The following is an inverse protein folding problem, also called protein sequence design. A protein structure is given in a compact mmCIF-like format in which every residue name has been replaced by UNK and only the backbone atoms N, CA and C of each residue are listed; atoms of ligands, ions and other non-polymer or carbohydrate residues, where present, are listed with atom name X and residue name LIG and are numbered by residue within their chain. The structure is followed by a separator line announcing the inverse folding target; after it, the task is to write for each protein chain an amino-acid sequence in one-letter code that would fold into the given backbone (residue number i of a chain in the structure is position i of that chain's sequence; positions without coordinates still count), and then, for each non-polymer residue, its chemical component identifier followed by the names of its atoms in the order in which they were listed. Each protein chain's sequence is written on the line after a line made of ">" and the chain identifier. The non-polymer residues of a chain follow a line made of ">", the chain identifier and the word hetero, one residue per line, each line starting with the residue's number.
data_IF_640135519418
#
_entry.id   IF_640135519418
#
_cell.length_a   1.000
_cell.length_b   1.000
_cell.length_c   1.000
_cell.angle_alpha   90.00
_cell.angle_beta   90.00
_cell.angle_gamma   90.00
#
_symmetry.space_group_name_H-M   'P 1'
#
loop_
_entity.id
_entity.type
_entity.pdbx_description
1 polymer ?
#
# COMPACT_ATOMS: atom_id res chain seq x y z
N UNK A 1 -27.93 12.42 3.92
CA UNK A 1 -29.52 12.94 3.41
C UNK A 1 -29.25 13.01 1.66
N UNK A 2 -28.22 13.90 1.15
CA UNK A 2 -27.40 14.02 0.23
C UNK A 2 -28.13 12.48 -1.02
N UNK A 3 -27.65 11.56 -0.56
CA UNK A 3 -27.95 10.34 -1.09
C UNK A 3 -29.32 9.44 -1.45
N UNK A 4 -30.01 10.28 -0.13
CA UNK A 4 -31.60 9.79 -0.23
C UNK A 4 -32.33 10.80 -1.29
N UNK A 5 -31.61 12.26 -1.10
CA UNK A 5 -32.44 12.89 -2.25
C UNK A 5 -32.10 12.77 -3.69
N UNK A 6 -31.13 12.08 -4.03
CA UNK A 6 -30.44 11.89 -5.46
C UNK A 6 -30.95 10.88 -5.71
N UNK A 7 -31.74 9.95 -4.62
CA UNK A 7 -32.41 8.83 -4.90
C UNK A 7 -33.73 8.61 -5.29
N UNK A 8 -34.77 9.44 -3.97
CA UNK A 8 -35.79 10.44 -4.74
C UNK A 8 -36.29 11.14 -6.17
N UNK A 9 -34.69 11.40 -6.06
CA UNK A 9 -34.91 12.47 -7.27
C UNK A 9 -34.53 11.53 -9.11
N UNK A 10 -33.61 10.10 -8.59
CA UNK A 10 -33.82 9.83 -9.56
C UNK A 10 -35.10 8.52 -10.18
N UNK A 11 -35.81 8.43 -8.53
CA UNK A 11 -36.90 7.52 -8.78
C UNK A 11 -38.12 8.75 -9.32
N UNK A 12 -38.44 9.82 -9.63
CA UNK A 12 -39.23 10.61 -9.71
C UNK A 12 -39.30 11.40 -11.03
N UNK A 13 -37.92 11.60 -11.29
CA UNK A 13 -37.45 12.16 -13.04
C UNK A 13 -37.04 11.10 -13.83
N UNK A 14 -37.87 10.15 -13.76
CA UNK A 14 -37.69 8.98 -14.75
C UNK A 14 -39.14 9.56 -15.54
N UNK A 15 -39.72 10.67 -15.41
CA UNK A 15 -41.03 11.19 -15.63
C UNK A 15 -40.63 12.62 -16.31
N UNK A 16 -39.30 13.17 -16.24
CA UNK A 16 -39.16 14.52 -16.63
C UNK A 16 -37.65 14.79 -16.91
N UNK A 17 -36.87 14.64 -17.85
CA UNK A 17 -35.91 14.64 -18.16
C UNK A 17 -35.18 16.25 -17.88
N UNK A 18 -35.92 17.18 -17.48
CA UNK A 18 -35.14 18.77 -17.75
C UNK A 18 -34.41 18.80 -16.48
N UNK A 19 -34.34 18.38 -15.32
CA UNK A 19 -33.49 18.64 -14.67
C UNK A 19 -32.25 18.14 -14.08
N UNK A 20 -31.46 18.76 -15.01
CA UNK A 20 -29.60 18.15 -15.12
C UNK A 20 -29.21 18.96 -13.62
N UNK A 21 -29.94 20.71 -13.57
CA UNK A 21 -29.29 21.02 -12.23
C UNK A 21 -29.30 20.67 -10.80
N UNK A 22 -30.51 20.11 -11.18
CA UNK A 22 -30.77 18.99 -9.56
C UNK A 22 -29.68 18.14 -9.39
N UNK A 23 -29.43 17.28 -10.43
CA UNK A 23 -28.80 16.14 -10.40
C UNK A 23 -27.01 16.95 -10.23
N UNK A 24 -26.63 17.80 -11.26
CA UNK A 24 -24.83 18.14 -10.25
C UNK A 24 -25.07 18.67 -9.26
N UNK A 25 -25.85 19.40 -8.79
CA UNK A 25 -25.72 20.03 -7.48
C UNK A 25 -25.64 18.69 -6.65
N UNK A 26 -26.56 18.23 -6.54
CA UNK A 26 -26.59 17.19 -5.70
C UNK A 26 -25.06 16.00 -5.48
N UNK A 27 -25.14 15.86 -7.01
CA UNK A 27 -23.57 15.18 -7.23
C UNK A 27 -22.13 15.61 -6.88
N UNK A 28 -22.02 17.27 -7.04
CA UNK A 28 -21.29 17.89 -6.54
C UNK A 28 -21.08 18.03 -4.78
N UNK A 29 -22.45 17.66 -4.55
CA UNK A 29 -22.36 17.67 -3.06
C UNK A 29 -21.84 16.17 -2.27
N UNK A 30 -22.55 15.23 -2.89
CA UNK A 30 -21.63 13.97 -2.28
C UNK A 30 -20.45 14.28 -2.85
N UNK A 31 -19.80 14.24 -3.82
CA UNK A 31 -18.55 14.47 -4.12
C UNK A 31 -17.52 15.17 -3.92
N UNK A 32 -17.57 16.36 -3.79
CA UNK A 32 -16.96 17.56 -2.84
C UNK A 32 -15.97 17.25 -1.86
N UNK A 33 -16.48 16.21 -1.14
CA UNK A 33 -15.57 15.23 0.25
C UNK A 33 -15.12 14.10 -0.28
N UNK A 34 -13.54 13.66 0.61
CA UNK A 34 -13.64 12.60 0.19
C UNK A 34 -14.53 11.25 0.62
N UNK A 35 -15.03 10.48 0.26
CA UNK A 35 -15.52 9.54 -0.25
C UNK A 35 -15.37 8.34 1.03
N UNK A 36 -16.24 7.91 2.36
CA UNK A 36 -15.90 6.92 2.92
C UNK A 36 -17.12 6.04 3.18
N UNK A 37 -16.55 4.39 3.36
CA UNK A 37 -17.42 3.27 3.48
C UNK A 37 -18.70 3.79 4.23
N UNK A 38 -19.87 3.31 3.67
CA UNK A 38 -21.39 3.33 3.92
C UNK A 38 -21.80 5.48 3.61
N UNK A 39 -21.04 5.84 3.04
CA UNK A 39 -21.90 6.85 2.29
C UNK A 39 -22.64 7.17 1.37
N UNK A 40 -22.52 5.38 0.72
CA UNK A 40 -23.49 5.74 -0.30
C UNK A 40 -24.79 4.77 -0.30
N UNK A 41 -24.58 4.25 0.91
CA UNK A 41 -25.64 3.05 1.00
C UNK A 41 -27.32 3.98 0.72
N UNK A 42 -27.31 5.28 0.96
CA UNK A 42 -28.67 6.02 0.24
C UNK A 42 -28.93 5.73 -0.84
N UNK A 43 -28.16 5.82 -1.45
CA UNK A 43 -28.48 5.74 -3.02
C UNK A 43 -28.58 4.84 -3.42
N UNK A 44 -30.05 4.92 -4.29
CA UNK A 44 -30.40 3.62 -4.80
C UNK A 44 -29.87 3.30 -6.26
N UNK A 45 -30.15 2.06 -7.25
CA UNK A 45 -29.25 1.59 -8.46
C UNK A 45 -28.93 2.61 -9.69
N UNK A 46 -30.73 3.20 -9.87
CA UNK A 46 -30.59 4.12 -10.61
C UNK A 46 -30.06 5.48 -10.27
N UNK A 47 -30.07 5.86 -9.52
CA UNK A 47 -29.26 7.50 -8.45
C UNK A 47 -27.83 7.19 -8.44
N UNK A 48 -27.35 5.97 -8.73
CA UNK A 48 -26.04 5.68 -8.44
C UNK A 48 -25.77 5.52 -10.13
N UNK A 49 -26.22 5.27 -11.43
CA UNK A 49 -26.01 5.64 -12.42
C UNK A 49 -25.97 7.53 -12.80
N UNK A 50 -26.67 7.79 -12.07
CA UNK A 50 -26.68 9.36 -12.17
C UNK A 50 -25.65 10.46 -11.30
N UNK A 51 -24.89 9.41 -10.45
CA UNK A 51 -24.22 10.32 -9.67
C UNK A 51 -22.67 10.01 -10.78
N UNK A 52 -22.33 8.59 -11.06
CA UNK A 52 -21.36 7.65 -12.22
C UNK A 52 -21.52 8.84 -13.69
N UNK A 53 -22.67 9.48 -14.12
CA UNK A 53 -22.78 9.73 -15.52
C UNK A 53 -21.99 11.19 -16.01
N UNK A 54 -21.49 11.54 -15.06
CA UNK A 54 -20.25 12.91 -15.39
C UNK A 54 -18.86 12.39 -14.65
N UNK A 55 -18.41 11.89 -15.75
CA UNK A 55 -16.62 11.74 -15.61
C UNK A 55 -15.91 12.38 -14.98
N UNK A 56 -16.58 13.53 -15.77
CA UNK A 56 -15.65 15.00 -15.02
C UNK A 56 -15.56 15.08 -13.64
N UNK A 57 -16.67 15.62 -13.11
CA UNK A 57 -17.34 15.46 -11.67
C UNK A 57 -16.68 14.33 -11.00
N UNK A 58 -16.28 13.34 -11.61
CA UNK A 58 -15.88 11.79 -10.65
C UNK A 58 -14.40 11.94 -10.92
N UNK A 59 -13.96 12.47 -11.52
CA UNK A 59 -12.73 12.57 -12.04
C UNK A 59 -12.06 13.52 -10.74
N UNK A 60 -13.18 14.75 -10.38
CA UNK A 60 -12.88 16.18 -9.24
C UNK A 60 -12.93 15.45 -8.49
N UNK A 61 -13.78 14.54 -7.86
CA UNK A 61 -13.55 13.93 -6.48
C UNK A 61 -12.44 13.93 -5.88
N UNK A 62 -12.17 14.57 -4.63
CA UNK A 62 -10.66 14.11 -3.67
C UNK A 62 -10.58 12.56 -3.41
N UNK A 63 -11.37 11.95 -3.56
CA UNK A 63 -11.27 10.06 -3.25
C UNK A 63 -9.90 9.83 -4.37
N UNK A 64 -9.08 8.85 -3.86
CA UNK A 64 -8.08 8.44 -4.75
C UNK A 64 -9.04 7.62 -5.61
N UNK A 65 -8.60 7.19 -7.18
CA UNK A 65 -9.68 6.07 -8.02
C UNK A 65 -10.03 4.86 -6.92
N UNK A 66 -8.96 4.32 -6.80
CA UNK A 66 -9.40 2.63 -6.02
C UNK A 66 -9.98 3.00 -4.58
N UNK A 67 -9.72 3.56 -4.23
CA UNK A 67 -10.87 3.77 -2.90
C UNK A 67 -12.20 3.95 -2.88
N UNK A 68 -12.66 5.14 -4.47
CA UNK A 68 -13.69 5.26 -4.90
C UNK A 68 -14.40 4.19 -5.39
N UNK A 69 -13.51 3.37 -6.36
CA UNK A 69 -14.10 1.98 -7.14
C UNK A 69 -14.70 0.86 -5.33
N UNK A 70 -13.49 1.09 -4.48
CA UNK A 70 -13.92 0.26 -3.31
C UNK A 70 -15.08 0.35 -2.88
N UNK A 71 -15.18 2.03 -2.68
CA UNK A 71 -16.84 2.63 -1.70
C UNK A 71 -18.02 1.98 -3.04
N UNK A 72 -18.24 2.18 -4.33
CA UNK A 72 -19.13 1.10 -5.24
C UNK A 72 -19.21 -0.16 -4.87
N UNK A 73 -17.86 -0.84 -4.48
CA UNK A 73 -18.22 -2.47 -4.14
C UNK A 73 -19.02 -2.33 -2.96
N UNK A 74 -18.58 -1.52 -1.96
CA UNK A 74 -19.05 -1.51 -0.35
C UNK A 74 -20.39 -1.30 -0.39
N UNK A 75 -21.11 -0.20 -1.43
CA UNK A 75 -22.07 0.57 -2.24
C UNK A 75 -23.14 -0.86 -2.48
N UNK A 76 -22.66 -1.78 -3.42
CA UNK A 76 -23.10 -2.76 -4.38
C UNK A 76 -23.19 -4.24 -3.06
N UNK A 77 -22.27 -4.13 -2.11
CA UNK A 77 -22.53 -5.48 -0.96
C UNK A 77 -23.84 -4.69 -0.31
N UNK A 78 -24.21 -3.66 0.01
CA UNK A 78 -25.20 -3.10 0.62
C UNK A 78 -26.39 -3.47 0.26
N UNK A 79 -26.45 -3.07 -1.01
CA UNK A 79 -27.68 -3.57 -2.01
C UNK A 79 -27.67 -5.35 -1.97
N UNK A 80 -26.97 -5.93 -1.74
CA UNK A 80 -27.18 -7.65 -1.84
C UNK A 80 -27.58 -7.70 -0.54
N UNK A 81 -26.60 -7.56 0.76
CA UNK A 81 -27.00 -7.88 1.82
C UNK A 81 -26.03 -8.90 2.31
N UNK A 82 -25.67 -8.82 3.60
CA UNK A 82 -24.83 -9.64 3.89
C UNK A 82 -24.74 -11.11 3.55
N UNK A 83 -26.19 -11.66 4.28
CA UNK A 83 -26.82 -12.82 3.86
C UNK A 83 -26.77 -13.51 2.52
N UNK A 84 -26.73 -12.62 1.52
CA UNK A 84 -26.75 -13.25 -0.02
C UNK A 84 -25.20 -12.83 -0.30
N UNK A 85 -24.08 -12.30 0.18
CA UNK A 85 -23.06 -12.00 -0.50
C UNK A 85 -22.40 -13.51 -0.18
N UNK A 86 -22.44 -14.35 0.42
CA UNK A 86 -21.68 -15.51 0.51
C UNK A 86 -20.08 -15.21 1.09
N UNK A 87 -19.70 -14.72 1.46
CA UNK A 87 -18.23 -13.83 2.24
C UNK A 87 -18.45 -12.74 3.38
N UNK A 88 -17.99 -12.33 4.01
CA UNK A 88 -18.15 -11.29 5.18
C UNK A 88 -17.81 -9.90 4.00
N UNK A 89 -18.71 -9.04 3.91
CA UNK A 89 -18.08 -7.64 3.42
C UNK A 89 -16.74 -7.11 3.60
N UNK A 90 -16.26 -7.25 4.80
CA UNK A 90 -14.99 -6.96 5.36
C UNK A 90 -13.82 -7.73 4.33
N UNK A 91 -13.90 -8.75 4.23
CA UNK A 91 -13.11 -10.56 3.56
C UNK A 91 -13.11 -9.63 2.20
N UNK A 92 -14.14 -9.13 2.07
CA UNK A 92 -13.96 -9.14 0.25
C UNK A 92 -13.31 -7.86 -0.55
N UNK A 93 -13.08 -7.13 0.89
CA UNK A 93 -12.27 -5.59 0.84
C UNK A 93 -10.87 -5.74 0.96
N UNK A 94 -10.51 -6.63 2.14
CA UNK A 94 -9.57 -7.58 2.11
C UNK A 94 -8.89 -7.94 0.93
N UNK A 95 -9.49 -8.81 0.32
CA UNK A 95 -9.44 -9.34 -1.01
C UNK A 95 -9.04 -8.52 -2.23
N UNK A 96 -9.42 -7.95 -2.24
CA UNK A 96 -9.60 -6.82 -3.46
C UNK A 96 -8.47 -5.86 -3.36
N UNK A 97 -8.12 -4.92 -1.95
CA UNK A 97 -6.95 -4.35 -1.17
C UNK A 97 -6.02 -5.54 -1.10
N UNK A 98 -5.70 -6.70 -1.42
CA UNK A 98 -4.43 -7.43 -1.37
C UNK A 98 -3.93 -7.27 -3.02
N UNK A 99 -2.40 -7.22 -2.74
CA UNK A 99 -1.46 -6.86 -3.55
C UNK A 99 -0.45 -8.53 -3.41
N UNK A 100 -1.68 -9.95 -3.58
CA UNK A 100 -1.04 -11.03 -3.46
C UNK A 100 -0.02 -10.83 -5.33
N UNK A 101 0.11 -10.41 -5.91
CA UNK A 101 0.37 -10.07 -7.03
C UNK A 101 1.75 -10.18 -7.64
N UNK A 102 2.65 -9.52 -7.25
CA UNK A 102 4.19 -9.12 -7.44
C UNK A 102 5.48 -9.78 -6.66
N UNK A 103 4.99 -10.61 -5.56
CA UNK A 103 6.12 -11.70 -5.27
C UNK A 103 6.91 -12.56 -6.25
N UNK A 104 6.21 -12.92 -7.17
CA UNK A 104 6.87 -13.84 -8.07
C UNK A 104 5.89 -13.39 -9.87
N UNK A 105 6.63 -13.23 -11.42
CA UNK A 105 6.37 -13.31 -12.06
C UNK A 105 5.81 -15.24 -12.58
N UNK A 106 5.39 -15.56 -11.61
CA UNK A 106 4.65 -16.85 -11.97
C UNK A 106 3.86 -17.14 -10.65
N UNK A 107 2.36 -17.51 -10.59
CA UNK A 107 1.56 -17.53 -9.80
C UNK A 107 1.64 -19.01 -9.13
N UNK A 108 2.67 -18.66 -8.01
CA UNK A 108 2.56 -20.22 -6.90
C UNK A 108 1.44 -20.07 -6.13
N UNK A 109 0.82 -19.47 -6.07
CA UNK A 109 -0.49 -19.18 -5.02
C UNK A 109 -1.62 -19.33 -6.28
N UNK A 110 -3.00 -19.96 -5.75
CA UNK A 110 -4.20 -19.63 -6.75
C UNK A 110 -4.32 -18.26 -6.06
N UNK A 111 -4.81 -17.48 -7.20
CA UNK A 111 -5.60 -16.16 -6.73
C UNK A 111 -6.74 -16.30 -5.48
N UNK A 112 -6.74 -15.02 -5.08
CA UNK A 112 -7.79 -15.77 -3.58
C UNK A 112 -9.56 -15.55 -4.62
N UNK A 113 -9.51 -16.43 -4.64
CA UNK A 113 -11.01 -16.82 -5.37
C UNK A 113 -12.25 -16.33 -4.96
N UNK A 114 -12.58 -15.45 -5.23
CA UNK A 114 -14.25 -14.96 -4.74
C UNK A 114 -15.05 -16.11 -5.15
N UNK A 115 -16.09 -16.49 -3.93
CA UNK A 115 -17.42 -17.57 -4.41
C UNK A 115 -17.97 -16.79 -5.97
N UNK A 116 -18.32 -18.07 -6.55
CA UNK A 116 -18.90 -18.12 -7.60
C UNK A 116 -20.38 -17.13 -7.60
N UNK A 117 -21.10 -17.38 -6.70
CA UNK A 117 -22.47 -16.60 -6.00
C UNK A 117 -21.87 -15.63 -6.02
N UNK A 118 -20.94 -15.00 -5.08
CA UNK A 118 -20.32 -13.12 -4.57
C UNK A 118 -20.77 -12.88 -5.90
N UNK A 119 -19.63 -13.31 -7.19
CA UNK A 119 -19.27 -12.53 -8.31
C UNK A 119 -20.80 -12.19 -9.06
N UNK A 120 -21.02 -13.35 -9.52
CA UNK A 120 -22.50 -13.07 -9.80
C UNK A 120 -23.26 -12.02 -9.55
N UNK A 121 -23.76 -12.02 -7.99
CA UNK A 121 -24.46 -11.00 -6.91
C UNK A 121 -23.92 -9.44 -7.34
N UNK A 122 -22.24 -9.35 -7.40
CA UNK A 122 -21.39 -8.45 -8.01
C UNK A 122 -21.95 -7.74 -9.28
N UNK A 123 -21.71 -8.65 -10.17
CA UNK A 123 -22.61 -8.38 -11.67
C UNK A 123 -23.92 -7.59 -11.45
N UNK A 124 -24.64 -8.03 -10.76
CA UNK A 124 -25.90 -7.20 -11.54
C UNK A 124 -25.54 -6.39 -10.72
N UNK A 125 -25.14 -5.88 -9.74
CA UNK A 125 -25.12 -4.43 -9.53
C UNK A 125 -24.25 -3.88 -10.15
N UNK A 126 -23.19 -4.57 -10.52
CA UNK A 126 -21.63 -3.21 -10.83
C UNK A 126 -21.98 -3.13 -12.85
N UNK A 127 -22.08 -4.51 -13.42
CA UNK A 127 -22.08 -4.46 -15.00
C UNK A 127 -22.92 -2.80 -15.82
N UNK A 128 -23.95 -2.45 -14.86
CA UNK A 128 -24.40 -1.10 -15.76
C UNK A 128 -23.68 -0.17 -15.39
N UNK A 129 -22.95 -0.20 -14.36
CA UNK A 129 -22.22 1.02 -14.00
C UNK A 129 -20.65 0.93 -14.39
N UNK A 130 -20.29 -0.06 -14.83
CA UNK A 130 -18.38 -0.24 -14.64
C UNK A 130 -18.12 0.41 -15.64
N UNK A 131 -18.89 0.83 -16.97
CA UNK A 131 -18.40 1.69 -17.72
C UNK A 131 -17.92 3.34 -17.21
N UNK A 132 -18.59 3.70 -16.59
CA UNK A 132 -18.61 4.99 -15.70
C UNK A 132 -17.60 5.07 -14.94
N UNK A 133 -16.87 3.78 -14.37
CA UNK A 133 -15.92 4.35 -13.58
C UNK A 133 -14.33 4.04 -14.30
N UNK A 134 -13.16 5.04 -13.63
CA UNK A 134 -12.43 5.73 -14.08
C UNK A 134 -11.56 4.63 -13.76
N UNK A 135 -10.77 3.21 -14.48
CA UNK A 135 -9.90 2.75 -14.01
C UNK A 135 -8.74 2.79 -14.68
N UNK A 136 -9.00 4.16 -15.56
CA UNK A 136 -7.51 4.83 -16.15
C UNK A 136 -6.77 5.45 -14.85
N UNK A 137 -7.07 5.56 -13.66
CA UNK A 137 -6.61 6.33 -12.70
C UNK A 137 -6.20 5.32 -11.53
N UNK A 138 -6.82 4.16 -11.70
CA UNK A 138 -6.68 3.21 -10.75
C UNK A 138 -5.16 2.49 -11.34
N UNK A 139 -3.86 2.47 -10.66
CA UNK A 139 -2.77 1.82 -10.19
C UNK A 139 -2.71 0.57 -10.74
N UNK A 140 -1.41 0.48 -11.66
CA UNK A 140 -1.54 -0.92 -12.25
C UNK A 140 -1.63 -2.12 -11.64
N UNK A 141 -0.46 -1.82 -10.64
CA UNK A 141 -0.66 -3.15 -9.63
C UNK A 141 -2.23 -3.33 -8.70
N UNK A 142 -3.18 -2.39 -8.40
CA UNK A 142 -4.06 -3.13 -8.51
C UNK A 142 -5.09 -3.53 -9.74
N UNK A 143 -4.76 -2.77 -10.67
CA UNK A 143 -5.46 -3.14 -12.07
C UNK A 143 -5.29 -4.58 -12.37
N UNK A 144 -4.32 -5.41 -12.13
CA UNK A 144 -4.21 -6.86 -12.09
C UNK A 144 -4.75 -7.32 -11.30
N UNK A 145 -5.06 -7.35 -9.61
CA UNK A 145 -5.87 -7.60 -8.94
C UNK A 145 -7.19 -7.55 -9.57
N UNK A 146 -7.74 -6.52 -9.74
CA UNK A 146 -8.88 -6.36 -9.76
C UNK A 146 -9.25 -7.33 -11.50
N UNK A 147 -8.52 -7.32 -12.47
CA UNK A 147 -8.56 -8.26 -13.38
C UNK A 147 -8.63 -9.53 -12.92
N UNK A 148 -8.12 -9.74 -12.31
CA UNK A 148 -7.94 -11.84 -11.49
C UNK A 148 -8.96 -11.84 -11.03
N UNK A 149 -9.63 -11.08 -10.10
CA UNK A 149 -10.89 -11.26 -8.84
C UNK A 149 -11.97 -10.72 -9.54
N UNK A 150 -12.39 -10.38 -10.45
CA UNK A 150 -13.58 -9.86 -10.83
C UNK A 150 -13.74 -10.12 -12.50
N UNK A 151 -13.99 -11.16 -12.47
CA UNK A 151 -13.75 -11.60 -14.17
C UNK A 151 -15.06 -11.18 -14.63
N UNK A 152 -15.97 -10.65 -13.88
CA UNK A 152 -16.93 -9.78 -15.22
C UNK A 152 -16.51 -8.90 -15.85
N UNK A 153 -16.16 -8.34 -14.87
CA UNK A 153 -15.49 -7.11 -15.83
C UNK A 153 -15.03 -6.82 -17.02
N UNK A 154 -15.20 -6.13 -18.08
CA UNK A 154 -14.79 -6.80 -19.81
C UNK A 154 -13.46 -6.53 -19.53
N UNK A 155 -12.59 -7.43 -20.48
CA UNK A 155 -11.18 -7.25 -20.24
C UNK A 155 -10.85 -5.67 -21.40
N UNK A 156 -11.77 -5.17 -22.23
CA UNK A 156 -11.14 -4.23 -22.80
C UNK A 156 -10.94 -3.02 -21.97
N UNK A 157 -11.68 -2.38 -21.16
CA UNK A 157 -11.69 -1.77 -19.57
C UNK A 157 -10.57 -1.76 -18.89
N UNK A 158 -9.83 -2.81 -18.58
CA UNK A 158 -8.56 -3.07 -18.47
C UNK A 158 -7.59 -2.60 -19.24
N UNK A 159 -7.72 -3.72 -20.52
CA UNK A 159 -6.49 -3.06 -21.70
C UNK A 159 -6.64 -1.30 -22.24
N UNK A 160 -7.20 -0.56 -21.93
CA UNK A 160 -7.27 0.94 -22.21
C UNK A 160 -6.88 1.46 -20.80
N UNK A 161 -6.81 1.02 -19.60
CA UNK A 161 -6.56 1.34 -18.44
C UNK A 161 -5.35 1.10 -18.38
N UNK A 162 -4.37 0.37 -19.29
CA UNK A 162 -3.10 -0.46 -19.08
C UNK A 162 -2.20 0.52 -20.04
N UNK A 163 -2.83 0.51 -21.65
CA UNK A 163 -2.31 1.34 -22.59
C UNK A 163 -2.10 2.86 -22.00
N UNK A 164 -3.39 3.31 -21.43
CA UNK A 164 -2.58 4.97 -20.70
C UNK A 164 -1.51 5.03 -20.31
N UNK A 165 -1.60 3.93 -19.61
CA UNK A 165 -0.40 3.95 -18.47
C UNK A 165 0.66 3.27 -18.96
N UNK A 166 1.23 2.86 -20.27
CA UNK A 166 2.13 2.92 -21.13
C UNK A 166 2.29 3.79 -21.85
N UNK A 167 0.87 4.49 -22.02
CA UNK A 167 1.27 5.92 -23.32
C UNK A 167 2.09 7.13 -22.51
N UNK A 168 1.64 6.96 -21.13
CA UNK A 168 1.95 8.39 -20.06
C UNK A 168 3.37 7.84 -19.20
N UNK A 169 3.46 6.48 -19.52
CA UNK A 169 4.92 6.36 -18.25
C UNK A 169 4.44 5.90 -17.36
N UNK A 170 3.23 6.59 -16.60
CA UNK A 170 2.70 6.22 -15.28
C UNK A 170 3.39 5.00 -14.63
N UNK A 171 4.48 5.24 -13.67
CA UNK A 171 4.58 4.11 -12.72
C UNK A 171 3.92 4.64 -11.41
N UNK A 172 3.05 3.31 -10.86
CA UNK A 172 2.79 3.61 -9.48
C UNK A 172 3.69 3.98 -8.47
N UNK A 173 4.00 5.00 -7.80
CA UNK A 173 5.11 5.60 -7.15
C UNK A 173 5.35 4.48 -5.94
N UNK A 174 6.53 4.16 -5.00
CA UNK A 174 6.35 3.42 -3.71
C UNK A 174 5.51 3.87 -3.03
N UNK A 175 4.29 3.36 -2.05
CA UNK A 175 3.65 3.67 -1.32
C UNK A 175 2.96 2.47 -0.90
N UNK A 176 3.17 2.74 0.88
CA UNK A 176 2.82 1.82 1.66
C UNK A 176 0.93 1.21 1.55
N UNK A 177 -0.12 2.73 1.17
CA UNK A 177 -1.11 2.14 0.67
C UNK A 177 -1.60 1.04 -0.54
N UNK A 178 -0.31 1.04 -1.49
CA UNK A 178 -0.03 0.63 -2.76
C UNK A 178 0.53 -0.89 -2.24
N UNK A 179 0.98 -1.52 -1.04
CA UNK A 179 1.99 -2.14 -1.19
C UNK A 179 3.03 -2.62 -1.99
N UNK A 180 3.64 -1.06 -2.05
CA UNK A 180 5.12 -0.96 -2.95
C UNK A 180 6.12 0.06 -1.83
N UNK A 181 5.56 -0.09 -0.96
CA UNK A 181 6.19 0.88 -0.08
C UNK A 181 7.85 0.03 0.96
N UNK A 182 7.96 -1.11 0.54
CA UNK A 182 9.27 -2.14 1.02
C UNK A 182 10.00 -2.03 -0.31
N UNK A 183 10.53 -1.13 -0.98
CA UNK A 183 11.28 -0.83 -2.16
C UNK A 183 12.40 -0.09 -1.79
N UNK A 184 13.45 0.12 -1.83
CA UNK A 184 14.66 0.55 -1.27
C UNK A 184 14.79 1.78 -2.31
N UNK A 185 15.26 2.82 -1.47
CA UNK A 185 15.74 3.82 -2.71
C UNK A 185 16.62 3.96 -3.79
N UNK A 186 16.59 3.97 -4.61
CA UNK A 186 17.69 4.25 -5.46
C UNK A 186 18.43 5.52 -5.44
N UNK A 187 18.00 6.61 -5.13
CA UNK A 187 18.28 7.98 -4.91
C UNK A 187 18.58 7.82 -3.47
N UNK A 188 18.67 7.46 -3.30
CA UNK A 188 19.10 8.01 -1.75
C UNK A 188 19.96 6.38 -0.90
N UNK A 189 20.86 6.25 -1.36
CA UNK A 189 21.54 4.34 -1.44
C UNK A 189 23.05 5.60 -1.12
N UNK A 190 23.90 4.48 -0.53
CA UNK A 190 25.83 4.46 -0.74
C UNK A 190 25.93 4.06 -1.63
N UNK A 191 26.70 4.78 -2.19
CA UNK A 191 27.73 4.53 -3.68
C UNK A 191 27.95 3.04 -3.87
N UNK A 192 28.25 1.98 -2.76
CA UNK A 192 28.93 0.92 -2.57
C UNK A 192 27.53 -0.12 -2.45
N UNK A 193 26.50 0.44 -2.65
CA UNK A 193 25.27 -0.30 -2.40
C UNK A 193 24.90 -1.34 -3.68
N UNK A 194 24.32 -1.73 -4.24
CA UNK A 194 24.10 -2.66 -5.11
C UNK A 194 22.55 -2.84 -5.18
N UNK A 195 21.81 -2.48 -5.90
CA UNK A 195 20.01 -2.84 -5.92
C UNK A 195 20.04 -4.35 -6.82
N UNK A 196 19.12 -4.79 -6.28
CA UNK A 196 18.19 -6.09 -7.46
C UNK A 196 17.05 -6.47 -7.44
N UNK A 197 16.51 -7.42 -7.97
CA UNK A 197 15.15 -7.59 -7.69
C UNK A 197 13.62 -6.69 -7.47
N UNK A 198 13.87 -5.50 -8.54
CA UNK A 198 13.02 -4.27 -8.32
C UNK A 198 13.18 -3.63 -7.03
N UNK A 199 14.60 -3.70 -7.17
CA UNK A 199 14.90 -2.62 -5.76
C UNK A 199 14.55 -3.57 -4.28
N UNK A 200 14.05 -4.43 -4.17
CA UNK A 200 13.54 -5.45 -3.41
C UNK A 200 14.94 -5.61 -2.61
N UNK A 201 15.90 -6.17 -3.15
CA UNK A 201 17.05 -6.54 -2.59
C UNK A 201 18.50 -5.85 -2.44
N UNK A 202 19.12 -5.32 -1.78
CA UNK A 202 19.83 -4.45 -1.38
C UNK A 202 21.59 -5.29 -0.91
N UNK A 203 22.55 -5.34 -1.67
CA UNK A 203 23.63 -5.74 -1.20
C UNK A 203 25.00 -4.99 -1.05
N UNK A 204 25.99 -4.94 0.00
CA UNK A 204 27.11 -4.27 -0.34
C UNK A 204 28.24 -4.44 -1.43
N UNK A 205 29.02 -4.22 -2.46
CA UNK A 205 29.14 -4.37 -3.42
C UNK A 205 31.04 -4.11 -3.84
N UNK A 206 31.61 -3.99 -2.27
CA UNK A 206 33.28 -3.70 -2.57
C UNK A 206 33.63 -5.05 -1.75
N UNK A 207 34.75 -4.59 -2.13
CA UNK A 207 35.95 -5.54 -1.26
C UNK A 207 36.61 -5.31 -0.30
N UNK A 208 36.24 -3.63 -0.08
CA UNK A 208 37.21 -3.06 1.60
C UNK A 208 36.44 -3.65 3.04
N UNK A 209 36.95 -4.00 3.58
CA UNK A 209 36.66 -4.57 5.10
C UNK A 209 36.27 -3.10 5.80
N UNK A 210 35.20 -3.30 6.69
CA UNK A 210 35.08 -2.03 7.91
C UNK A 210 34.43 -0.82 6.97
N UNK A 211 33.71 -0.97 6.11
CA UNK A 211 32.86 0.36 5.66
C UNK A 211 31.59 0.03 5.48
N UNK A 212 30.70 0.87 5.78
CA UNK A 212 29.45 0.77 5.82
C UNK A 212 28.87 1.55 5.20
N UNK A 213 27.82 1.84 4.65
CA UNK A 213 26.72 2.53 3.77
C UNK A 213 25.19 2.13 4.05
N UNK A 214 24.98 2.93 4.15
CA UNK A 214 23.00 2.95 4.25
C UNK A 214 22.32 3.41 3.41
N UNK A 215 21.09 2.92 3.05
CA UNK A 215 20.09 2.75 2.19
C UNK A 215 18.94 3.53 3.04
N UNK A 216 17.67 4.32 2.56
CA UNK A 216 16.24 3.84 3.20
C UNK A 216 15.45 3.19 1.77
N UNK A 217 14.30 3.12 2.40
CA UNK A 217 13.16 2.59 1.24
C UNK A 217 12.94 4.30 0.98
N UNK A 218 11.96 3.70 -0.68
CA UNK A 218 11.87 4.88 -1.40
C UNK A 218 10.12 6.03 -0.57
N UNK A 219 9.20 4.90 -0.41
CA UNK A 219 8.21 5.11 0.52
C UNK A 219 8.30 5.42 1.81
N UNK A 220 7.78 7.10 2.20
CA UNK A 220 7.61 7.31 3.24
C UNK A 220 6.66 6.81 4.31
N UNK A 221 6.66 6.38 5.66
CA UNK A 221 5.96 6.19 7.03
C UNK A 221 5.22 7.59 7.17
N UNK A 222 4.04 8.21 6.67
CA UNK A 222 3.48 9.78 7.54
C UNK A 222 2.02 9.71 7.87
N UNK A 223 1.28 10.43 8.92
CA UNK A 223 0.39 10.28 9.19
C UNK A 223 0.03 9.48 10.05
N UNK A 224 -1.36 9.25 10.16
CA UNK A 224 -1.44 8.09 11.99
C UNK A 224 -1.61 7.01 11.60
N UNK A 225 -0.60 6.19 10.38
CA UNK A 225 -1.01 5.00 10.08
C UNK A 225 -0.44 3.84 10.98
N UNK A 226 -0.70 2.78 10.69
CA UNK A 226 0.21 1.28 11.14
C UNK A 226 0.97 0.89 9.91
N UNK A 227 2.41 0.76 9.96
CA UNK A 227 3.09 0.09 9.00
C UNK A 227 3.91 -0.86 9.65
N UNK A 228 3.72 -2.01 8.45
CA UNK A 228 4.68 -3.32 9.07
C UNK A 228 5.71 -3.62 7.38
N UNK A 229 6.92 -4.44 7.74
CA UNK A 229 7.34 -4.80 6.83
C UNK A 229 8.44 -5.95 7.74
N UNK A 230 8.96 -6.68 6.97
CA UNK A 230 9.77 -7.49 7.12
C UNK A 230 11.10 -7.38 6.99
N UNK A 231 12.61 -7.45 7.57
CA UNK A 231 13.90 -7.49 6.42
C UNK A 231 14.84 -8.93 6.62
N UNK A 232 14.52 -9.48 5.56
CA UNK A 232 15.31 -10.80 5.48
C UNK A 232 16.69 -10.79 5.48
N UNK A 233 17.97 -11.30 6.11
CA UNK A 233 19.37 -11.35 6.00
C UNK A 233 19.69 -12.45 5.14
N UNK A 234 19.74 -12.19 3.87
CA UNK A 234 20.26 -13.27 3.21
C UNK A 234 22.02 -13.54 2.96
N UNK A 235 22.79 -12.80 3.26
CA UNK A 235 23.90 -13.05 3.14
C UNK A 235 24.51 -12.11 4.22
N UNK A 236 25.36 -12.82 4.98
CA UNK A 236 26.14 -11.89 6.37
C UNK A 236 27.32 -12.98 6.20
N UNK A 237 28.27 -11.73 6.38
CA UNK A 237 30.01 -12.32 6.94
C UNK A 237 30.03 -11.87 8.17
N UNK A 238 30.04 -13.15 9.57
CA UNK A 238 30.41 -12.92 10.49
C UNK A 238 31.85 -11.79 11.40
N UNK A 239 33.09 -12.27 10.48
CA UNK A 239 34.29 -11.65 10.97
C UNK A 239 33.93 -10.23 10.57
N UNK A 240 33.67 -9.79 9.57
CA UNK A 240 33.58 -8.59 9.50
C UNK A 240 32.83 -7.06 8.93
N UNK A 241 31.62 -7.84 8.97
CA UNK A 241 29.90 -7.72 9.10
C UNK A 241 28.85 -7.47 10.54
N UNK A 242 28.80 -6.08 10.42
CA UNK A 242 28.13 -5.24 11.22
C UNK A 242 26.34 -5.05 10.76
N UNK A 243 25.85 -6.00 10.33
CA UNK A 243 24.68 -5.32 9.39
C UNK A 243 23.51 -4.41 10.43
N UNK A 244 22.96 -3.56 10.45
CA UNK A 244 21.81 -2.49 11.07
C UNK A 244 21.27 -2.73 10.36
N UNK A 245 19.47 -2.72 10.60
CA UNK A 245 18.45 -2.79 10.12
C UNK A 245 17.60 -1.82 11.36
N UNK A 246 16.44 -1.12 10.53
CA UNK A 246 15.70 -0.35 11.43
C UNK A 246 15.01 1.10 10.62
N UNK A 247 15.10 2.44 11.21
CA UNK A 247 14.33 3.58 10.40
C UNK A 247 15.51 4.75 10.16
N UNK A 248 15.34 5.53 9.36
CA UNK A 248 15.76 6.47 9.54
C UNK A 248 14.78 7.78 8.59
N UNK A 249 15.57 8.56 8.63
CA UNK A 249 14.90 10.20 8.27
C UNK A 249 15.68 9.97 6.74
N UNK A 250 15.46 10.70 5.55
CA UNK A 250 16.51 11.10 4.41
C UNK A 250 17.23 12.29 4.60
N UNK A 251 17.68 12.74 5.82
CA UNK A 251 18.69 13.64 5.87
C UNK A 251 19.62 12.93 6.46
N UNK A 252 19.93 11.96 6.75
CA UNK A 252 21.01 10.80 7.21
C UNK A 252 22.12 10.94 5.97
N UNK A 253 23.27 10.86 6.05
CA UNK A 253 24.05 10.81 4.94
C UNK A 253 24.58 8.92 4.73
N UNK A 254 23.93 8.65 3.57
CA UNK A 254 23.88 7.03 2.99
C UNK A 254 25.21 7.06 2.51
N UNK A 255 26.21 7.50 2.40
CA UNK A 255 27.91 7.27 1.87
C UNK A 255 28.64 7.28 3.67
N UNK A 256 27.96 8.18 4.70
CA UNK A 256 28.96 7.98 6.22
C UNK A 256 29.16 6.34 6.49
N UNK A 257 30.88 6.35 7.08
CA UNK A 257 31.05 4.86 7.35
C UNK A 257 30.11 4.77 8.46
N UNK A 258 29.15 4.63 9.23
CA UNK A 258 28.16 4.55 10.30
C UNK A 258 27.35 3.76 10.08
N UNK A 259 26.88 2.91 11.43
CA UNK A 259 26.00 2.17 11.53
C UNK A 259 24.69 2.68 11.50
N UNK A 260 23.41 2.59 10.89
CA UNK A 260 22.19 2.95 11.16
C UNK A 260 22.28 3.34 12.90
N UNK A 261 21.54 4.48 13.66
CA UNK A 261 21.50 4.65 14.94
C UNK A 261 22.72 5.13 15.22
N UNK A 262 24.07 5.29 14.73
CA UNK A 262 24.70 5.87 15.08
C UNK A 262 25.02 7.49 14.46
N UNK A 263 24.05 7.50 13.50
CA UNK A 263 24.21 9.05 12.81
C UNK A 263 22.68 9.92 13.39
N UNK A 264 22.97 10.57 13.61
CA UNK A 264 21.47 11.64 13.87
C UNK A 264 20.30 11.21 12.70
N UNK A 265 19.07 11.09 13.54
CA UNK A 265 17.58 11.13 12.42
C UNK A 265 18.01 9.50 11.85
N UNK A 266 18.52 8.43 12.48
CA UNK A 266 18.68 7.27 12.55
C UNK A 266 18.40 6.32 13.67
N UNK A 267 17.80 4.95 13.38
CA UNK A 267 17.64 4.31 14.60
C UNK A 267 17.93 3.09 14.12
N UNK A 268 18.99 2.05 14.77
CA UNK A 268 19.06 0.81 13.89
C UNK A 268 19.71 -0.65 15.07
N UNK A 269 18.74 -1.18 14.72
CA UNK A 269 19.20 -2.68 14.93
C UNK A 269 20.45 -3.30 14.44
N UNK A 270 21.64 -3.37 15.54
CA UNK A 270 22.53 -4.17 14.64
C UNK A 270 22.53 -5.56 14.81
N UNK A 271 23.24 -6.17 14.14
CA UNK A 271 23.49 -7.58 14.23
C UNK A 271 23.98 -8.28 15.50
N UNK A 272 24.58 -7.32 16.08
CA UNK A 272 25.26 -7.78 17.42
C UNK A 272 23.95 -8.07 18.29
N UNK A 273 22.46 -7.47 18.08
CA UNK A 273 21.58 -7.37 18.94
C UNK A 273 21.19 -6.14 20.17
N UNK A 274 22.33 -5.13 19.50
CA UNK A 274 22.62 -3.52 20.08
C UNK A 274 21.17 -2.98 19.16
N UNK A 275 20.25 -2.28 20.41
CA UNK A 275 19.39 -1.02 19.42
C UNK A 275 20.20 0.12 19.90
N UNK A 276 20.40 0.89 19.25
CA UNK A 276 20.62 2.08 18.34
C UNK A 276 19.55 3.40 18.98
N UNK A 277 19.46 4.23 19.35
CA UNK A 277 18.91 5.35 18.89
C UNK A 277 19.46 6.44 19.57
N UNK A 278 19.00 7.84 18.52
CA UNK A 278 20.10 9.21 18.96
C UNK A 278 19.38 9.18 20.45
N UNK A 279 20.06 10.11 20.92
CA UNK A 279 20.59 10.39 22.20
C UNK A 279 19.55 9.25 23.30
N UNK A 280 19.67 8.15 23.31
CA UNK A 280 19.07 6.89 24.36
C UNK A 280 20.19 5.43 24.96
N UNK A 281 19.73 5.38 26.22
CA UNK A 281 20.88 4.14 26.09
C UNK A 281 20.57 2.93 25.25
N UNK A 282 21.72 2.20 25.13
CA UNK A 282 21.56 0.95 23.97
C UNK A 282 21.35 -0.59 24.69
N UNK A 283 20.23 -0.51 24.22
CA UNK A 283 19.79 -1.71 24.91
C UNK A 283 19.67 -3.42 23.91
N UNK A 284 19.94 -4.49 24.62
CA UNK A 284 20.50 -5.76 23.72
C UNK A 284 19.24 -6.03 23.71
N UNK A 285 18.78 -6.79 22.65
CA UNK A 285 17.64 -7.96 22.39
C UNK A 285 17.78 -9.30 22.04
N UNK A 286 18.78 -9.22 21.69
CA UNK A 286 19.49 -10.57 21.24
C UNK A 286 20.03 -10.51 19.86
N UNK A 287 20.95 -11.19 19.42
CA UNK A 287 21.69 -11.13 17.81
C UNK A 287 20.63 -11.58 16.88
N UNK A 288 21.35 -11.25 15.36
CA UNK A 288 20.84 -12.13 14.16
C UNK A 288 21.92 -11.79 13.31
N UNK A 289 21.29 -13.23 11.97
CA UNK A 289 22.34 -13.26 10.76
C UNK A 289 21.90 -13.60 9.91
N UNK A 290 22.75 -14.83 9.01
CA UNK A 290 22.13 -15.54 7.74
C UNK A 290 20.73 -15.90 7.82
N UNK A 291 20.08 -16.21 7.27
CA UNK A 291 18.52 -16.20 7.05
C UNK A 291 17.59 -15.57 8.40
N UNK A 292 17.68 -14.95 9.07
CA UNK A 292 16.84 -14.40 10.06
C UNK A 292 16.33 -13.37 9.41
N UNK A 293 14.74 -12.95 10.03
CA UNK A 293 13.87 -12.42 9.63
C UNK A 293 13.38 -11.46 10.85
N UNK A 294 13.21 -10.00 10.50
CA UNK A 294 13.54 -9.36 11.01
C UNK A 294 12.29 -8.38 10.60
N UNK A 295 11.19 -8.46 11.80
CA UNK A 295 9.53 -7.90 11.54
C UNK A 295 9.66 -6.34 12.46
N UNK A 296 9.09 -5.19 11.49
CA UNK A 296 8.98 -3.68 12.57
C UNK A 296 7.28 -3.65 12.35
N UNK A 297 7.19 -3.01 13.23
CA UNK A 297 5.79 -2.41 13.47
C UNK A 297 5.89 -0.98 14.07
N UNK A 298 5.47 0.08 12.62
CA UNK A 298 5.65 1.49 13.05
C UNK A 298 4.13 1.92 13.45
N UNK A 299 3.83 2.36 14.83
CA UNK A 299 2.48 2.91 14.70
C UNK A 299 2.82 4.71 15.16
N UNK A 300 2.32 4.79 13.95
CA UNK A 300 2.91 7.00 13.87
C UNK A 300 1.58 7.30 14.61
N UNK A 301 0.57 6.51 14.94
CA UNK A 301 -0.29 7.87 15.90
C UNK A 301 0.42 7.85 17.59
N UNK A 302 0.96 6.76 17.92
CA UNK A 302 1.94 6.59 19.26
C UNK A 302 3.15 6.72 18.71
N UNK A 303 3.66 7.05 18.00
CA UNK A 303 4.92 7.39 17.45
C UNK A 303 6.02 6.43 17.85
N UNK A 304 5.84 5.05 17.80
CA UNK A 304 6.56 3.86 18.43
C UNK A 304 6.81 2.98 17.50
N UNK A 305 7.92 2.31 17.56
CA UNK A 305 8.48 1.20 16.48
C UNK A 305 8.59 -0.11 17.85
N UNK A 306 7.58 -1.49 17.37
CA UNK A 306 8.29 -2.27 17.54
C UNK A 306 8.73 -3.71 16.71
N UNK A 307 9.13 -4.62 17.37
CA UNK A 307 10.28 -5.81 16.30
C UNK A 307 9.92 -7.17 17.14
N UNK A 308 10.33 -7.74 16.48
CA UNK A 308 10.24 -9.30 16.59
C UNK A 308 11.24 -9.77 15.70
N UNK A 309 11.80 -10.66 16.08
CA UNK A 309 13.35 -11.66 15.68
C UNK A 309 13.45 -12.66 15.19
N UNK A 310 12.94 -13.08 14.36
CA UNK A 310 12.55 -14.63 13.54
C UNK A 310 11.15 -15.09 14.59
N UNK A 311 9.91 -14.54 14.59
CA UNK A 311 8.85 -14.39 15.37
C UNK A 311 8.79 -14.47 16.45
N UNK A 312 9.82 -14.12 17.20
CA UNK A 312 10.39 -13.81 18.71
C UNK A 312 9.87 -12.20 19.10
N UNK A 313 8.81 -11.53 19.66
CA UNK A 313 8.55 -10.40 19.79
C UNK A 313 9.60 -10.17 21.27
N UNK A 314 9.98 -8.61 20.53
CA UNK A 314 10.66 -8.05 21.36
C UNK A 314 10.30 -6.59 22.16
N UNK A 315 9.33 -6.33 21.53
CA UNK A 315 8.21 -5.12 22.52
C UNK A 315 9.08 -3.83 21.52
N UNK A 316 8.33 -2.64 22.25
CA UNK A 316 8.66 -1.73 21.45
C UNK A 316 10.49 -0.68 22.00
N UNK A 317 10.80 -0.87 20.81
CA UNK A 317 12.51 -0.52 21.07
C UNK A 317 12.90 0.78 20.74
N UNK A 318 11.93 1.74 20.33
CA UNK A 318 11.94 3.03 19.74
C UNK A 318 10.67 3.72 19.95
N UNK A 319 10.48 5.12 20.54
CA UNK A 319 9.42 5.66 20.70
C UNK A 319 9.85 7.63 20.37
N UNK A 320 8.88 8.05 20.26
CA UNK A 320 9.05 9.59 19.57
C UNK A 320 9.83 9.96 18.49
N UNK A 321 9.09 8.95 17.29
CA UNK A 321 9.41 8.77 15.85
C UNK A 321 9.26 10.06 15.59
N UNK A 322 10.20 10.72 14.61
CA UNK A 322 9.62 11.96 13.74
C UNK A 322 8.24 11.66 12.95
N UNK A 323 7.79 12.32 12.43
CA UNK A 323 6.36 12.59 11.78
C UNK A 323 7.08 12.03 10.18
N UNK A 324 7.39 11.95 9.79
CA UNK A 324 8.52 11.15 8.10
C UNK A 324 9.52 10.75 8.87
N UNK A 325 9.62 8.94 8.23
CA UNK A 325 10.67 8.28 8.66
C UNK A 325 9.95 7.50 7.62
N UNK A 326 11.42 6.27 7.43
CA UNK A 326 11.72 5.08 5.92
C UNK A 326 12.32 4.14 6.99
N UNK A 327 12.01 3.05 6.78
CA UNK A 327 12.94 1.69 6.85
C UNK A 327 14.31 1.92 6.15
N UNK A 328 15.69 1.52 6.72
CA UNK A 328 16.41 1.82 6.70
C UNK A 328 17.38 0.89 6.80
N UNK A 329 18.58 0.47 6.24
CA UNK A 329 19.76 -0.57 6.54
C UNK A 329 21.25 0.08 6.11
N UNK A 330 21.99 -0.36 7.17
CA UNK A 330 23.08 -0.04 7.01
C UNK A 330 24.06 -1.64 6.56
N UNK A 331 24.72 -2.10 5.26
CA UNK A 331 25.25 -3.16 5.27
C UNK A 331 26.93 -2.98 5.18
N UNK A 332 27.60 -3.84 5.00
CA UNK A 332 28.79 -3.72 4.93
C UNK A 332 29.28 -5.47 4.11
N UNK A 333 30.97 -5.21 3.84
CA UNK A 333 31.35 -6.54 2.88
C UNK A 333 30.89 -7.89 3.23
N UNK A 334 30.33 -8.47 2.63
CA UNK A 334 29.82 -9.88 2.45
C UNK A 334 28.29 -10.02 2.53
N UNK A 335 27.29 -8.61 3.13
CA UNK A 335 26.05 -8.52 3.41
C UNK A 335 25.00 -8.44 2.49
N UNK A 336 24.07 -8.94 2.50
CA UNK A 336 22.84 -8.59 1.82
C UNK A 336 21.74 -8.70 2.33
N UNK A 337 20.76 -8.01 2.27
CA UNK A 337 19.23 -8.16 2.43
C UNK A 337 17.93 -7.97 1.66
N UNK A 338 16.83 -8.18 2.12
CA UNK A 338 15.34 -8.05 1.15
C UNK A 338 14.75 -7.13 1.87
N UNK A 339 14.20 -5.75 1.54
CA UNK A 339 12.75 -5.43 2.55
C UNK A 339 11.69 -6.56 1.81
N UNK A 340 10.46 -6.78 2.52
CA UNK A 340 9.69 -7.43 2.13
C UNK A 340 8.30 -6.91 2.84
N UNK A 341 7.33 -6.39 2.20
CA UNK A 341 5.58 -5.74 2.57
C UNK A 341 5.24 -6.93 3.64
N UNK A 342 5.38 -6.89 4.92
CA UNK A 342 4.29 -7.76 5.72
C UNK A 342 2.76 -8.30 5.07
N UNK A 343 2.31 -9.23 4.72
CA UNK A 343 0.88 -9.39 4.78
C UNK A 343 -0.03 -9.04 5.05
#
# INVERSE_FOLDING_TARGET
>A
MAGRILSEAADILDQCPSDEALYSVVRDFILSEPLQYGQLYPVSKDAMAVLLSDADAVRECPTYAFDFFLCIIDWACEMIGDTHLGIARRDLIVILSSLQATESMLPTSPAPILPPDTLKQLETFLAPIVRCMNFQDICPHRLVTLMDTLTFIPPTIFAEAFRRHVAIRTMCPPSWRHRTGCLWDPDHRGPLLKLSANDAIVEFDESQPNRHQSITSAAPMTGKGIYEWDVVIQAFNSAHSRVAVGLASKSISSHENALLGKQANSWGLASTGKVYCPYAETVFVGGYGKDSVISFRVDMAERCCSIAVNGADKGVIWRNLPDNIYPACSLTLGSRCEIRQRS
#
